data_IF_476437659022
#
_entry.id   IF_476437659022
#
_cell.length_a   1.000
_cell.length_b   1.000
_cell.length_c   1.000
_cell.angle_alpha   90.00
_cell.angle_beta   90.00
_cell.angle_gamma   90.00
#
_symmetry.space_group_name_H-M   'P 1'
#
loop_
_entity.id
_entity.type
_entity.pdbx_description
1 polymer ?
#
# COMPACT_ATOMS: atom_id res chain seq x y z
N UNK A 1 -2.71 -14.01 -15.72
CA UNK A 1 -4.13 -13.19 -14.71
C UNK A 1 -3.72 -12.56 -13.54
N UNK A 2 -3.99 -11.19 -13.72
CA UNK A 2 -3.60 -10.11 -12.27
C UNK A 2 -3.93 -10.62 -10.69
N UNK A 3 -3.59 -10.31 -10.11
CA UNK A 3 -4.12 -10.83 -8.65
C UNK A 3 -5.51 -10.31 -8.34
N UNK A 4 -5.66 -9.02 -8.87
CA UNK A 4 -7.24 -8.77 -8.52
C UNK A 4 -8.16 -9.66 -9.50
N UNK A 5 -7.83 -9.63 -10.45
CA UNK A 5 -8.89 -10.93 -11.38
C UNK A 5 -8.81 -12.31 -10.97
N UNK A 6 -7.60 -12.67 -10.18
CA UNK A 6 -7.84 -13.93 -9.34
C UNK A 6 -8.40 -13.92 -8.60
N UNK A 7 -8.50 -13.04 -7.50
CA UNK A 7 -9.08 -12.93 -6.27
C UNK A 7 -10.76 -13.10 -6.93
N UNK A 8 -11.11 -12.27 -7.38
CA UNK A 8 -12.29 -12.15 -8.11
C UNK A 8 -12.92 -13.41 -8.48
N UNK A 9 -12.21 -13.80 -9.25
CA UNK A 9 -12.69 -15.07 -9.31
C UNK A 9 -12.92 -16.06 -9.02
N UNK A 10 -12.05 -16.08 -7.71
CA UNK A 10 -12.47 -17.39 -6.53
C UNK A 10 -13.35 -17.24 -5.56
N UNK A 11 -13.67 -15.56 -5.82
CA UNK A 11 -14.50 -14.93 -4.40
C UNK A 11 -16.24 -15.30 -5.31
N UNK A 12 -16.37 -15.32 -6.29
CA UNK A 12 -17.31 -15.82 -7.08
C UNK A 12 -17.45 -17.18 -7.44
N UNK A 13 -16.56 -17.65 -7.17
CA UNK A 13 -16.56 -19.40 -7.07
C UNK A 13 -17.07 -19.54 -6.28
N UNK A 14 -16.46 -19.59 -5.32
CA UNK A 14 -16.48 -20.30 -3.73
C UNK A 14 -16.78 -18.92 -2.91
N UNK A 15 -18.45 -18.68 -2.61
CA UNK A 15 -18.86 -17.10 -1.71
C UNK A 15 -18.50 -17.39 -0.72
N UNK A 16 -18.17 -18.50 -0.20
CA UNK A 16 -18.62 -18.81 1.10
C UNK A 16 -17.48 -18.49 2.07
N UNK A 17 -16.54 -18.49 1.07
CA UNK A 17 -14.87 -18.01 1.78
C UNK A 17 -14.40 -16.68 2.36
N UNK A 18 -15.29 -15.60 1.77
CA UNK A 18 -15.34 -14.43 2.50
C UNK A 18 -16.24 -13.72 3.09
N UNK A 19 -16.54 -12.95 4.05
CA UNK A 19 -17.41 -12.97 4.85
C UNK A 19 -16.73 -11.14 5.45
N UNK A 20 -17.94 -10.35 5.42
CA UNK A 20 -17.86 -9.20 5.95
C UNK A 20 -17.41 -9.22 7.34
N UNK A 21 -16.67 -8.77 7.98
CA UNK A 21 -16.05 -8.38 9.34
C UNK A 21 -17.34 -8.04 10.18
N UNK A 22 -17.48 -8.55 11.00
CA UNK A 22 -18.04 -8.29 12.32
C UNK A 22 -17.77 -8.55 13.52
N UNK A 23 -17.64 -7.71 14.71
CA UNK A 23 -16.98 -7.49 15.75
C UNK A 23 -16.85 -8.66 16.53
N UNK A 24 -18.39 -9.31 16.67
CA UNK A 24 -18.80 -10.22 17.20
C UNK A 24 -18.69 -11.60 16.52
N UNK A 25 -18.24 -11.65 15.67
CA UNK A 25 -17.64 -12.69 14.82
C UNK A 25 -16.39 -13.22 13.98
N UNK A 26 -15.44 -12.69 14.41
CA UNK A 26 -14.27 -12.53 14.54
C UNK A 26 -13.58 -13.97 15.31
N UNK A 27 -13.51 -14.72 14.77
CA UNK A 27 -12.66 -16.26 15.43
C UNK A 27 -10.99 -15.52 16.39
N UNK A 28 -10.86 -16.62 17.09
CA UNK A 28 -9.84 -15.69 18.09
C UNK A 28 -8.53 -16.73 17.25
N UNK A 29 -7.48 -15.65 16.95
CA UNK A 29 -6.07 -16.17 16.81
C UNK A 29 -4.98 -16.33 17.64
N UNK A 30 -4.15 -16.99 16.75
CA UNK A 30 -2.60 -17.00 17.79
C UNK A 30 -1.89 -16.08 17.31
N UNK A 31 -1.81 -16.19 15.97
CA UNK A 31 -0.73 -15.30 15.22
C UNK A 31 -1.35 -14.41 14.12
N UNK A 32 -0.89 -13.10 13.91
CA UNK A 32 -1.42 -11.88 13.11
C UNK A 32 0.00 -11.91 12.25
N UNK A 33 0.21 -12.01 10.77
CA UNK A 33 1.19 -11.86 10.01
C UNK A 33 0.34 -10.30 9.31
N UNK A 34 1.57 -9.52 9.21
CA UNK A 34 1.14 -7.46 8.62
C UNK A 34 2.03 -7.60 7.37
N UNK A 35 2.12 -7.99 6.04
CA UNK A 35 2.93 -7.08 4.83
C UNK A 35 2.78 -5.53 4.94
N UNK A 36 3.68 -5.09 5.67
CA UNK A 36 4.28 -3.55 5.72
C UNK A 36 3.91 -2.66 4.47
N UNK A 37 4.54 -3.48 3.37
CA UNK A 37 4.38 -2.52 2.18
C UNK A 37 3.24 -2.45 1.71
N UNK A 38 2.21 -3.71 1.56
CA UNK A 38 1.00 -3.17 1.51
C UNK A 38 0.21 -2.05 2.22
N UNK A 39 0.21 -2.04 3.38
CA UNK A 39 -0.02 -0.93 4.47
C UNK A 39 0.56 0.43 4.21
N UNK A 40 1.76 0.47 3.95
CA UNK A 40 2.65 1.90 3.11
C UNK A 40 2.28 2.47 2.01
N UNK A 41 1.55 1.49 0.80
CA UNK A 41 1.24 1.91 0.02
C UNK A 41 -0.38 2.56 0.00
N UNK A 42 -1.13 1.42 1.00
CA UNK A 42 -2.15 2.16 1.24
C UNK A 42 -2.48 3.33 1.56
N UNK A 43 -1.80 4.14 2.75
CA UNK A 43 -1.55 4.96 3.70
C UNK A 43 -1.12 5.98 2.83
N UNK A 44 0.07 5.86 1.74
CA UNK A 44 0.82 6.59 0.98
C UNK A 44 0.06 7.27 -0.24
N UNK A 45 -1.04 6.24 -0.84
CA UNK A 45 -1.70 6.49 -2.14
C UNK A 45 -3.11 6.18 -1.61
N UNK A 46 -4.05 7.30 -1.63
CA UNK A 46 -5.30 7.28 -1.56
C UNK A 46 -5.74 7.31 -2.81
N UNK A 47 -7.15 7.08 -3.38
CA UNK A 47 -7.96 6.74 -4.05
C UNK A 47 -7.89 7.66 -5.03
N UNK A 48 -7.32 8.77 -4.91
CA UNK A 48 -7.24 10.26 -6.15
C UNK A 48 -5.76 9.69 -6.12
N UNK A 49 -5.79 9.95 -7.51
CA UNK A 49 -4.33 9.56 -8.68
C UNK A 49 -3.98 11.30 -8.88
N UNK A 50 -4.89 12.07 -7.48
CA UNK A 50 -4.53 13.69 -8.14
C UNK A 50 -2.91 13.74 -7.94
N UNK A 51 -2.80 14.37 -8.98
CA UNK A 51 -1.41 14.83 -9.71
C UNK A 51 -1.17 15.99 -8.31
N UNK A 52 -2.27 16.61 -7.41
CA UNK A 52 -2.07 17.75 -6.88
C UNK A 52 -2.18 17.05 -4.90
N UNK A 53 -2.03 16.06 -4.51
CA UNK A 53 -2.08 15.23 -3.22
C UNK A 53 -0.50 15.65 -2.66
N UNK A 54 -0.71 15.97 -1.69
CA UNK A 54 0.85 15.70 -0.87
C UNK A 54 0.40 15.38 0.72
N UNK A 55 1.49 15.27 0.98
CA UNK A 55 1.10 14.54 2.22
C UNK A 55 2.58 14.30 3.17
N UNK A 56 2.41 15.07 4.25
CA UNK A 56 3.91 14.85 5.17
C UNK A 56 4.12 13.74 5.77
N UNK A 57 6.11 13.04 5.80
CA UNK A 57 6.20 12.16 6.57
C UNK A 57 4.91 11.41 7.58
N UNK A 58 5.50 12.61 8.47
CA UNK A 58 4.76 12.60 10.36
C UNK A 58 3.32 12.29 9.48
N UNK A 59 2.18 13.19 8.89
CA UNK A 59 0.83 12.59 8.64
C UNK A 59 1.03 11.07 8.33
N UNK A 60 2.17 10.61 7.36
CA UNK A 60 1.90 8.75 6.76
C UNK A 60 2.04 8.37 7.94
N UNK A 61 2.88 8.81 8.84
CA UNK A 61 3.46 7.58 10.12
C UNK A 61 2.00 7.43 10.89
N UNK A 62 1.33 8.67 10.95
CA UNK A 62 0.21 8.54 12.22
C UNK A 62 -1.19 7.65 11.65
N UNK A 63 -0.67 8.00 9.65
CA UNK A 63 -1.71 6.99 8.97
C UNK A 63 -1.61 5.00 9.15
N UNK A 64 -0.11 5.21 9.23
CA UNK A 64 -0.02 3.61 9.51
C UNK A 64 -0.12 3.23 10.84
N UNK A 65 0.25 4.02 11.50
CA UNK A 65 0.21 3.64 13.16
C UNK A 65 -1.82 3.63 13.23
N UNK A 66 -2.37 4.05 12.63
CA UNK A 66 -3.97 3.82 13.26
C UNK A 66 -4.36 2.43 12.80
N UNK A 67 -3.66 2.62 11.22
CA UNK A 67 -4.33 1.61 10.41
C UNK A 67 -4.15 0.10 10.88
N UNK A 68 -2.13 -0.24 11.76
CA UNK A 68 -1.92 -1.13 12.22
C UNK A 68 -2.43 -1.10 13.50
N UNK A 69 -3.19 -0.20 14.38
CA UNK A 69 -3.86 -0.09 15.68
C UNK A 69 -5.36 -0.93 15.73
N UNK A 70 -6.28 -0.57 14.50
CA UNK A 70 -7.48 -0.93 14.13
C UNK A 70 -7.67 -2.45 13.40
N UNK A 71 -6.23 -2.85 12.75
CA UNK A 71 -6.17 -4.59 12.72
C UNK A 71 -5.85 -5.46 14.06
N UNK A 72 -4.96 -4.94 14.69
CA UNK A 72 -4.48 -5.36 15.98
C UNK A 72 -5.66 -5.04 16.96
N UNK A 73 -6.35 -4.48 16.51
CA UNK A 73 -7.69 -4.52 17.92
C UNK A 73 -9.09 -5.17 17.20
N UNK A 74 -8.70 -5.36 16.19
CA UNK A 74 -10.15 -6.15 15.10
C UNK A 74 -9.75 -7.69 15.46
N UNK A 75 -8.48 -7.77 15.44
CA UNK A 75 -8.31 -9.37 14.87
C UNK A 75 -7.18 -10.33 16.77
N UNK A 76 -7.07 -8.88 17.44
CA UNK A 76 -6.38 -9.39 18.80
C UNK A 76 -5.49 -10.94 18.74
N UNK A 77 -4.69 -10.85 18.45
CA UNK A 77 -3.82 -12.04 18.19
C UNK A 77 -3.19 -12.72 19.75
N UNK A 78 -3.30 -13.50 20.29
CA UNK A 78 -2.93 -14.29 21.58
C UNK A 78 -1.65 -14.44 21.58
N UNK A 79 -0.69 -14.86 20.43
CA UNK A 79 0.80 -15.52 20.76
C UNK A 79 1.82 -14.62 19.94
N UNK A 80 1.58 -14.06 18.59
CA UNK A 80 2.21 -13.71 17.75
C UNK A 80 1.79 -12.60 17.11
N UNK A 81 2.27 -11.40 17.50
CA UNK A 81 2.03 -10.09 16.28
C UNK A 81 3.13 -9.82 15.61
N UNK A 82 3.34 -10.43 13.79
CA UNK A 82 4.79 -10.40 13.71
C UNK A 82 4.38 -9.12 11.84
N UNK A 83 5.16 -8.51 12.00
CA UNK A 83 5.25 -7.14 11.16
C UNK A 83 6.34 -7.37 10.11
N UNK A 84 6.32 -7.42 8.88
CA UNK A 84 7.17 -7.71 7.80
C UNK A 84 7.32 -6.33 6.29
N UNK A 85 8.73 -5.69 6.40
CA UNK A 85 9.08 -5.18 5.46
C UNK A 85 9.87 -6.15 4.41
N UNK A 86 9.51 -5.23 3.18
CA UNK A 86 10.42 -6.31 2.10
C UNK A 86 11.53 -6.21 2.37
N UNK A 87 12.91 -6.87 2.51
CA UNK A 87 14.19 -7.03 2.31
C UNK A 87 14.28 -6.53 0.62
N UNK A 88 16.02 -6.85 0.68
CA UNK A 88 16.55 -7.84 -0.86
C UNK A 88 15.54 -8.21 -1.70
N UNK A 89 15.18 -8.09 -2.51
CA UNK A 89 14.46 -9.17 -3.69
C UNK A 89 15.16 -9.77 -4.15
N UNK A 90 14.91 -11.37 -4.60
CA UNK A 90 15.72 -11.98 -6.28
C UNK A 90 14.99 -11.19 -7.14
N UNK A 91 16.31 -11.48 -8.17
CA UNK A 91 16.36 -11.01 -9.06
C UNK A 91 15.28 -10.85 -10.25
N UNK A 92 14.54 -11.96 -10.32
CA UNK A 92 13.03 -12.49 -11.06
C UNK A 92 12.17 -11.29 -10.50
N UNK A 93 12.11 -10.98 -8.97
CA UNK A 93 11.28 -10.29 -8.43
C UNK A 93 11.66 -8.39 -8.87
N UNK A 94 12.39 -8.17 -8.71
CA UNK A 94 13.71 -6.97 -8.91
C UNK A 94 13.06 -6.44 -10.36
N UNK A 95 13.66 -7.45 -11.29
CA UNK A 95 13.34 -7.20 -12.93
C UNK A 95 11.47 -6.59 -12.80
N UNK A 96 10.76 -7.34 -12.35
CA UNK A 96 9.49 -7.05 -12.10
C UNK A 96 9.13 -5.71 -11.32
N UNK A 97 9.53 -5.58 -10.44
CA UNK A 97 9.36 -3.92 -9.76
C UNK A 97 10.09 -3.24 -10.94
N UNK A 98 11.52 -3.29 -11.16
CA UNK A 98 11.41 -2.20 -11.69
C UNK A 98 10.80 -1.90 -13.26
N UNK A 99 9.96 -2.89 -13.97
CA UNK A 99 9.08 -2.87 -14.75
C UNK A 99 7.92 -1.71 -14.24
N UNK A 100 7.39 -2.49 -13.41
CA UNK A 100 6.07 -1.47 -12.88
C UNK A 100 6.83 -0.21 -12.32
N UNK A 101 7.67 0.14 -11.85
CA UNK A 101 8.19 1.43 -11.39
C UNK A 101 8.34 2.76 -12.73
N UNK A 102 9.01 1.72 -13.67
CA UNK A 102 9.43 2.72 -14.89
C UNK A 102 7.99 3.25 -15.59
N UNK A 103 6.94 2.07 -15.73
CA UNK A 103 5.84 2.59 -15.98
C UNK A 103 4.64 3.72 -15.20
N UNK A 104 4.84 3.53 -13.88
CA UNK A 104 4.15 4.74 -12.77
C UNK A 104 4.94 5.90 -12.97
N UNK A 105 6.02 5.76 -13.06
CA UNK A 105 6.72 7.00 -13.30
C UNK A 105 6.32 7.69 -14.59
N UNK A 106 5.92 6.95 -15.53
CA UNK A 106 5.47 7.56 -16.84
C UNK A 106 4.37 7.82 -17.16
N UNK A 107 3.52 7.37 -16.37
CA UNK A 107 2.05 7.67 -16.32
C UNK A 107 2.00 8.51 -15.05
N UNK A 108 2.10 9.18 -13.98
CA UNK A 108 2.71 9.89 -13.26
C UNK A 108 3.21 11.78 -14.28
N UNK A 109 4.14 11.02 -15.07
CA UNK A 109 4.83 12.23 -15.60
C UNK A 109 3.53 12.92 -16.92
N UNK A 110 3.05 11.56 -17.49
CA UNK A 110 2.57 12.30 -18.57
C UNK A 110 0.87 12.89 -17.47
N UNK A 111 0.17 12.25 -16.47
CA UNK A 111 -0.76 12.96 -15.77
C UNK A 111 -0.41 14.23 -15.54
N UNK A 112 0.85 14.57 -14.65
CA UNK A 112 1.08 15.33 -14.41
C UNK A 112 1.40 16.80 -15.95
N UNK A 113 1.84 16.29 -16.95
CA UNK A 113 1.91 17.48 -18.25
C UNK A 113 -0.10 17.53 -18.52
N UNK A 114 -0.86 16.85 -18.33
CA UNK A 114 -1.93 16.68 -18.83
C UNK A 114 -2.76 17.74 -17.70
N UNK A 115 -2.51 17.69 -16.31
CA UNK A 115 -2.98 18.70 -15.47
C UNK A 115 -2.91 20.12 -16.09
N UNK A 116 -1.11 20.61 -16.19
CA UNK A 116 -0.76 21.70 -16.48
C UNK A 116 -1.49 22.06 -17.42
N UNK A 117 -1.77 20.86 -18.68
CA UNK A 117 -2.12 21.82 -20.62
C UNK A 117 -3.85 22.07 -20.08
N UNK A 118 -4.41 21.79 -18.96
CA UNK A 118 -5.86 21.67 -18.31
C UNK A 118 -5.91 22.88 -17.31
N UNK A 119 -4.79 23.27 -17.28
CA UNK A 119 -4.98 25.09 -15.94
C UNK A 119 -4.68 24.70 -15.07
N UNK A 120 -4.81 23.24 -14.27
CA UNK A 120 -4.31 23.31 -12.96
C UNK A 120 -2.94 23.69 -12.71
N UNK A 121 -3.33 24.09 -11.36
CA UNK A 121 -2.20 24.73 -10.74
C UNK A 121 -1.66 23.44 -9.64
N UNK A 122 -0.21 23.30 -10.20
CA UNK A 122 0.35 21.85 -9.08
C UNK A 122 1.25 22.64 -8.32
N UNK A 123 0.83 21.79 -6.86
CA UNK A 123 1.40 22.21 -5.30
C UNK A 123 3.07 22.06 -5.87
N UNK A 124 3.55 23.61 -5.06
CA UNK A 124 5.52 23.50 -5.38
C UNK A 124 5.90 22.26 -4.73
N UNK A 125 5.42 21.34 -3.76
CA UNK A 125 6.11 20.85 -2.85
C UNK A 125 6.18 19.45 -4.10
N UNK A 126 7.37 18.60 -3.94
CA UNK A 126 6.97 17.22 -4.99
C UNK A 126 6.11 16.14 -4.27
N UNK A 127 5.37 15.18 -5.04
CA UNK A 127 4.81 14.33 -4.54
C UNK A 127 5.67 13.59 -3.75
N UNK A 128 4.97 12.37 -3.09
CA UNK A 128 5.75 11.49 -1.98
C UNK A 128 6.17 10.61 -2.79
N UNK A 129 7.05 10.09 -2.96
CA UNK A 129 7.83 9.42 -4.39
C UNK A 129 7.83 7.83 -3.88
N UNK A 130 7.22 6.98 -3.89
CA UNK A 130 6.82 5.64 -3.42
C UNK A 130 7.99 4.37 -4.03
N UNK A 131 9.16 4.71 -4.49
CA UNK A 131 9.89 4.07 -5.00
C UNK A 131 10.77 4.43 -3.26
N UNK A 132 10.66 5.14 -2.47
CA UNK A 132 11.50 5.38 -1.33
C UNK A 132 11.47 4.06 -0.41
N UNK A 133 9.86 3.34 -0.66
CA UNK A 133 9.66 2.11 -0.08
C UNK A 133 10.27 0.79 -1.05
N UNK A 134 11.52 0.94 -0.49
CA UNK A 134 12.34 0.05 -0.94
C UNK A 134 13.94 -0.40 0.00
N UNK A 135 14.41 -1.36 0.52
CA UNK A 135 15.35 -1.37 1.23
C UNK A 135 16.61 -0.73 1.11
N UNK A 136 17.31 -0.03 1.84
CA UNK A 136 18.40 0.79 1.78
C UNK A 136 18.25 2.48 1.52
N UNK A 137 16.71 2.78 1.68
CA UNK A 137 16.75 4.59 1.48
C UNK A 137 16.67 4.74 2.98
N UNK A 138 16.71 5.54 2.66
CA UNK A 138 16.51 6.89 4.26
C UNK A 138 15.12 6.77 5.30
N UNK A 139 14.25 6.74 4.34
CA UNK A 139 12.95 6.39 4.49
C UNK A 139 12.51 5.23 5.33
N UNK A 140 13.03 3.76 4.91
CA UNK A 140 13.10 2.66 5.69
C UNK A 140 14.14 2.56 6.76
N UNK A 141 15.38 3.03 6.67
CA UNK A 141 16.71 3.20 7.95
C UNK A 141 16.17 4.37 9.08
N UNK A 142 15.49 5.20 9.04
CA UNK A 142 14.86 5.99 10.16
C UNK A 142 13.27 5.46 10.86
#
# INVERSE_FOLDING_TARGET
MGVPKFFRWMSERYPAISQLIAENRIPEFDCLYLDMNGIIHNCTHKDSDSPTFRMSEDKMFIAIFNYIEHLFGKIKPKQLFFMAIDGVAPRAKMNQQRSRRFRTALDAEVAKEKAIKNGMEMPKEDPFDSNCITPGTTYIVH
#
